data_IF_454686473500
#
_entry.id   IF_454686473500
#
_cell.length_a   1.000
_cell.length_b   1.000
_cell.length_c   1.000
_cell.angle_alpha   90.00
_cell.angle_beta   90.00
_cell.angle_gamma   90.00
#
_symmetry.space_group_name_H-M   'P 1'
#
loop_
_entity.id
_entity.type
_entity.pdbx_description
1 polymer ?
#
# COMPACT_ATOMS: atom_id res chain seq x y z
N UNK A 1 8.97 36.68 36.59
CA UNK A 1 7.70 36.55 35.29
C UNK A 1 8.50 35.65 34.12
N UNK A 2 8.08 34.55 34.24
CA UNK A 2 8.91 33.60 33.07
C UNK A 2 7.65 33.43 32.08
N UNK A 3 7.91 33.94 31.10
CA UNK A 3 7.42 33.62 29.82
C UNK A 3 7.08 31.89 29.63
N UNK A 4 6.38 31.37 29.21
CA UNK A 4 6.14 29.91 28.90
C UNK A 4 6.38 29.78 27.67
N UNK A 5 7.31 29.05 27.12
CA UNK A 5 7.94 28.87 26.20
C UNK A 5 7.33 28.25 24.88
N UNK A 6 7.40 28.98 23.81
CA UNK A 6 5.94 28.29 23.03
C UNK A 6 6.83 26.90 22.42
N UNK A 7 6.02 25.75 22.81
CA UNK A 7 6.29 24.70 22.09
C UNK A 7 5.99 24.73 19.95
N UNK A 8 6.74 24.15 19.65
CA UNK A 8 6.75 24.75 17.82
C UNK A 8 5.17 23.71 17.24
N UNK A 9 4.29 24.22 16.68
CA UNK A 9 3.44 23.57 16.28
C UNK A 9 3.81 22.23 15.16
N UNK A 10 3.65 20.79 15.68
CA UNK A 10 3.79 19.90 14.81
C UNK A 10 3.34 19.78 13.68
N UNK A 11 4.11 20.10 12.79
CA UNK A 11 3.72 19.52 11.13
C UNK A 11 2.61 18.60 11.04
N UNK A 12 1.52 19.54 10.56
CA UNK A 12 0.35 18.24 10.05
C UNK A 12 0.65 17.74 8.59
N UNK A 13 0.87 16.31 9.40
CA UNK A 13 0.61 15.42 7.88
C UNK A 13 1.34 15.07 7.04
N UNK A 14 2.76 14.72 7.34
CA UNK A 14 3.60 13.66 6.89
C UNK A 14 2.64 12.15 7.03
N UNK A 15 1.79 11.54 5.49
CA UNK A 15 1.22 11.17 5.23
C UNK A 15 2.05 9.63 5.42
N UNK A 16 1.94 9.36 6.94
CA UNK A 16 3.18 8.24 6.49
C UNK A 16 2.57 6.68 6.17
N UNK A 17 3.24 6.65 4.55
CA UNK A 17 3.31 5.92 3.47
C UNK A 17 3.67 4.43 4.59
N UNK A 18 2.44 3.56 4.26
CA UNK A 18 2.66 2.56 4.83
C UNK A 18 3.22 1.49 4.11
N UNK A 19 4.04 0.23 4.93
CA UNK A 19 5.07 -0.71 4.19
C UNK A 19 3.42 -0.84 2.67
N UNK A 20 2.29 -1.40 2.83
CA UNK A 20 1.57 -1.70 1.98
C UNK A 20 1.00 -0.87 1.06
N UNK A 21 1.13 0.59 1.18
CA UNK A 21 1.05 1.51 0.19
C UNK A 21 2.54 1.46 -0.58
N UNK A 22 3.10 1.93 -0.26
CA UNK A 22 4.91 1.08 -1.09
C UNK A 22 4.34 0.21 -1.99
N UNK A 23 4.24 -1.15 -1.16
CA UNK A 23 3.85 -2.10 -2.06
C UNK A 23 2.89 -1.92 -3.03
N UNK A 24 2.13 -2.13 -2.99
CA UNK A 24 0.63 -1.21 -4.07
C UNK A 24 1.54 -0.75 -5.08
N UNK A 25 2.32 0.59 -4.54
CA UNK A 25 2.67 1.05 -5.57
C UNK A 25 3.79 0.58 -6.19
N UNK A 26 4.43 -0.47 -5.98
CA UNK A 26 5.51 -1.30 -6.49
C UNK A 26 4.96 -2.33 -7.07
N UNK A 27 3.87 -2.98 -7.18
CA UNK A 27 3.26 -3.96 -7.77
C UNK A 27 2.35 -3.30 -9.12
N UNK A 28 2.21 -2.17 -8.91
CA UNK A 28 1.25 -1.36 -10.17
C UNK A 28 2.29 -1.06 -10.64
N UNK A 29 3.44 -0.62 -10.20
CA UNK A 29 5.02 -0.28 -11.15
C UNK A 29 5.23 -1.56 -12.35
N UNK A 30 5.60 -2.54 -11.05
CA UNK A 30 5.76 -4.07 -11.97
C UNK A 30 4.59 -4.73 -13.11
N UNK A 31 3.83 -4.17 -12.83
CA UNK A 31 2.74 -4.48 -14.20
C UNK A 31 2.73 -3.53 -15.18
N UNK A 32 2.86 -2.15 -14.74
CA UNK A 32 3.40 -1.45 -15.95
C UNK A 32 4.80 -1.32 -16.85
N UNK A 33 5.39 -2.44 -16.18
CA UNK A 33 6.72 -2.36 -17.11
C UNK A 33 6.76 -3.71 -17.77
N UNK A 34 5.04 -4.38 -18.07
CA UNK A 34 5.02 -5.73 -18.69
C UNK A 34 4.95 -6.63 -17.72
N UNK A 35 5.68 -6.94 -17.07
CA UNK A 35 5.62 -7.79 -15.90
C UNK A 35 4.21 -8.51 -14.89
N UNK A 36 3.27 -8.30 -15.21
CA UNK A 36 1.67 -8.26 -15.17
C UNK A 36 1.35 -9.33 -14.14
N UNK A 37 2.11 -10.88 -14.63
CA UNK A 37 1.79 -11.76 -14.08
C UNK A 37 2.41 -11.77 -12.42
N UNK A 38 4.06 -11.49 -12.71
CA UNK A 38 4.90 -11.49 -11.06
C UNK A 38 3.84 -10.60 -10.13
N UNK A 39 3.63 -9.31 -10.95
CA UNK A 39 2.75 -8.74 -9.92
C UNK A 39 1.59 -9.39 -9.28
N UNK A 40 0.98 -9.87 -10.23
CA UNK A 40 -0.35 -10.52 -10.24
C UNK A 40 -0.10 -11.63 -8.63
N UNK A 41 0.93 -12.78 -8.75
CA UNK A 41 1.55 -13.89 -7.74
C UNK A 41 1.88 -13.21 -6.90
N UNK A 42 2.85 -11.82 -6.89
CA UNK A 42 3.30 -11.22 -5.54
C UNK A 42 1.73 -10.71 -4.88
N UNK A 43 0.89 -9.69 -5.44
CA UNK A 43 -0.59 -9.55 -5.09
C UNK A 43 -1.10 -10.40 -4.39
N UNK A 44 -1.31 -11.70 -4.45
CA UNK A 44 -1.88 -12.82 -3.95
C UNK A 44 -0.79 -13.39 -3.12
N UNK A 45 0.27 -13.58 -2.48
CA UNK A 45 0.72 -13.39 -1.57
C UNK A 45 0.50 -12.41 -0.68
N UNK A 46 0.61 -11.23 -1.16
CA UNK A 46 0.25 -9.89 -0.04
C UNK A 46 -1.35 -10.47 0.39
N UNK A 47 -2.33 -10.56 -0.33
CA UNK A 47 -3.60 -10.87 0.44
C UNK A 47 -3.65 -11.67 1.10
N UNK A 48 -2.63 -13.37 0.90
CA UNK A 48 -3.05 -13.94 1.80
C UNK A 48 -2.21 -13.99 3.54
N UNK A 49 -1.23 -13.26 3.54
CA UNK A 49 -0.22 -12.47 4.88
C UNK A 49 -1.50 -11.49 5.82
N UNK A 50 -2.13 -10.55 4.81
CA UNK A 50 -3.45 -9.41 5.15
C UNK A 50 -4.46 -10.42 5.34
N UNK A 51 -5.05 -11.33 5.13
CA UNK A 51 -6.30 -11.98 5.18
C UNK A 51 -6.73 -12.07 6.94
N UNK A 52 -6.10 -12.35 7.88
CA UNK A 52 -6.44 -13.06 9.13
C UNK A 52 -6.02 -11.34 9.83
N UNK A 53 -5.26 -10.14 9.58
CA UNK A 53 -4.24 -9.57 10.31
C UNK A 53 -4.64 -8.54 9.81
N UNK A 54 -5.47 -7.95 8.67
CA UNK A 54 -6.03 -6.22 8.83
C UNK A 54 -6.69 -6.33 7.10
N UNK A 55 -8.03 -6.28 7.39
CA UNK A 55 -9.46 -6.11 6.53
C UNK A 55 -8.98 -5.08 5.60
N UNK A 56 -8.45 -4.24 6.11
CA UNK A 56 -8.10 -2.76 5.44
C UNK A 56 -6.90 -2.85 3.98
N UNK A 57 -5.98 -3.49 4.64
CA UNK A 57 -4.83 -3.98 3.89
C UNK A 57 -5.08 -5.22 2.44
N UNK A 58 -5.99 -5.96 3.37
CA UNK A 58 -6.08 -7.15 2.17
C UNK A 58 -7.20 -6.96 1.38
N UNK A 59 -8.30 -5.61 1.61
CA UNK A 59 -9.23 -5.18 0.14
C UNK A 59 -8.43 -4.33 -1.02
N UNK A 60 -7.59 -3.90 -0.29
CA UNK A 60 -6.87 -2.80 -1.47
C UNK A 60 -5.76 -4.20 -2.30
N UNK A 61 -5.08 -5.05 -1.45
CA UNK A 61 -4.24 -5.92 -2.76
C UNK A 61 -5.14 -6.69 -3.11
N UNK A 62 -6.30 -7.25 -2.81
CA UNK A 62 -7.51 -7.86 -3.57
C UNK A 62 -7.86 -7.33 -4.80
N UNK A 63 -8.10 -6.04 -4.95
CA UNK A 63 -8.74 -5.20 -5.80
C UNK A 63 -7.39 -5.10 -6.90
N UNK A 64 -6.50 -4.80 -6.60
CA UNK A 64 -5.07 -4.38 -7.52
C UNK A 64 -4.98 -6.04 -8.37
N UNK A 65 -5.01 -7.23 -7.17
CA UNK A 65 -5.11 -8.44 -7.72
C UNK A 65 -6.50 -8.96 -9.30
N UNK A 66 -7.19 -8.39 -8.58
CA UNK A 66 -8.84 -8.68 -9.51
C UNK A 66 -8.33 -7.96 -11.22
N UNK A 67 -7.80 -6.59 -10.92
CA UNK A 67 -7.52 -5.41 -11.86
C UNK A 67 -6.59 -5.96 -12.56
N UNK A 68 -5.28 -6.94 -12.05
CA UNK A 68 -4.19 -7.64 -12.96
C UNK A 68 -4.43 -8.49 -13.81
N UNK A 69 -5.35 -9.85 -12.93
CA UNK A 69 -5.89 -11.42 -13.62
C UNK A 69 -7.08 -10.59 -15.22
N UNK A 70 -7.49 -9.42 -14.60
CA UNK A 70 -7.89 -9.02 -16.17
C UNK A 70 -7.33 -8.30 -17.52
N UNK A 71 -5.80 -7.74 -16.85
CA UNK A 71 -4.77 -7.44 -18.09
C UNK A 71 -3.90 -8.91 -18.25
N UNK A 72 -3.97 -10.14 -17.87
CA UNK A 72 -3.81 -11.30 -18.49
C UNK A 72 -4.52 -11.84 -18.70
N UNK A 73 -5.60 -11.97 -19.50
CA UNK A 73 -6.55 -12.63 -20.13
C UNK A 73 -6.48 -12.03 -21.08
#
# INVERSE_FOLDING_TARGET
MSEPGSMPPALPGASRTTLDDLLLASLSALAAAGEVEQACRLAGQACALHRSSDARAWNRFNSLLHRLSRQTE
#
